data_IF_123142883657
#
_entry.id   IF_123142883657
#
_cell.length_a   1.000
_cell.length_b   1.000
_cell.length_c   1.000
_cell.angle_alpha   90.00
_cell.angle_beta   90.00
_cell.angle_gamma   90.00
#
_symmetry.space_group_name_H-M   'P 1'
#
loop_
_entity.id
_entity.type
_entity.pdbx_description
1 polymer ?
#
# COMPACT_ATOMS: atom_id res chain seq x y z
N UNK A 1 32.79 -30.63 -15.34
CA UNK A 1 32.06 -29.90 -16.25
C UNK A 1 31.29 -28.48 -15.80
N UNK A 2 31.69 -27.51 -15.14
CA UNK A 2 31.59 -26.37 -14.51
C UNK A 2 30.65 -25.27 -15.16
N UNK A 3 29.14 -25.29 -15.32
CA UNK A 3 28.31 -24.43 -15.52
C UNK A 3 28.50 -23.00 -15.36
N UNK A 4 29.55 -22.08 -15.69
CA UNK A 4 29.52 -20.84 -15.87
C UNK A 4 28.51 -20.19 -15.83
N UNK A 5 27.90 -19.75 -14.83
CA UNK A 5 26.52 -18.42 -14.85
C UNK A 5 27.31 -18.01 -15.05
N UNK A 6 27.12 -16.68 -16.38
CA UNK A 6 27.13 -15.44 -17.34
C UNK A 6 26.41 -14.47 -16.10
N UNK A 7 27.20 -13.57 -15.55
CA UNK A 7 26.92 -12.40 -14.58
C UNK A 7 26.30 -11.27 -15.77
N UNK A 8 24.96 -11.23 -15.60
CA UNK A 8 24.66 -10.10 -16.75
C UNK A 8 25.44 -8.72 -16.36
N UNK A 9 25.41 -7.97 -17.07
CA UNK A 9 26.99 -7.17 -17.46
C UNK A 9 26.39 -5.59 -16.36
N UNK A 10 25.02 -5.87 -15.80
CA UNK A 10 24.19 -5.26 -14.78
C UNK A 10 25.17 -5.47 -13.46
N UNK A 11 25.31 -6.58 -12.99
CA UNK A 11 26.29 -7.11 -12.06
C UNK A 11 27.71 -6.05 -11.82
N UNK A 12 28.37 -6.04 -12.98
CA UNK A 12 29.27 -5.61 -13.31
C UNK A 12 29.91 -4.33 -12.78
N UNK A 13 28.87 -3.49 -13.10
CA UNK A 13 28.95 -1.99 -12.90
C UNK A 13 28.83 -1.18 -11.43
N UNK A 14 27.41 -1.99 -10.89
CA UNK A 14 27.39 -1.68 -9.74
C UNK A 14 26.90 -2.50 -8.59
N UNK A 15 27.93 -3.44 -8.00
CA UNK A 15 27.80 -4.55 -6.93
C UNK A 15 26.22 -4.83 -6.24
N UNK A 16 26.30 -5.91 -5.86
CA UNK A 16 24.67 -6.19 -5.17
C UNK A 16 24.89 -5.11 -3.86
N UNK A 17 23.77 -4.85 -3.80
CA UNK A 17 23.69 -3.90 -2.17
C UNK A 17 23.90 -4.78 -1.26
N UNK A 18 24.67 -4.90 -0.34
CA UNK A 18 24.44 -5.89 0.75
C UNK A 18 23.11 -5.94 1.90
N UNK A 19 22.68 -6.68 2.53
CA UNK A 19 21.48 -7.12 3.18
C UNK A 19 21.27 -5.76 4.22
N UNK A 20 22.17 -5.45 4.57
CA UNK A 20 22.96 -4.57 6.06
C UNK A 20 22.45 -2.89 5.11
N UNK A 21 23.06 -2.95 3.82
CA UNK A 21 22.51 -2.08 3.30
C UNK A 21 21.16 -1.56 2.36
N UNK A 22 20.60 -2.52 2.10
CA UNK A 22 19.01 -2.75 2.02
C UNK A 22 18.21 -2.70 3.46
N UNK A 23 18.71 -2.90 4.16
CA UNK A 23 17.92 -3.15 5.37
C UNK A 23 18.02 -1.60 6.20
N UNK A 24 18.99 -0.95 6.14
CA UNK A 24 19.49 0.20 6.33
C UNK A 24 18.31 1.24 5.60
N UNK A 25 18.17 1.50 4.30
CA UNK A 25 17.40 1.55 2.90
C UNK A 25 15.70 1.95 3.77
N UNK A 26 15.11 0.47 4.23
CA UNK A 26 14.07 0.09 4.14
C UNK A 26 13.77 0.71 5.53
N UNK A 27 14.64 1.14 6.78
CA UNK A 27 14.51 1.74 8.05
C UNK A 27 14.48 3.26 8.00
N UNK A 28 14.72 3.92 7.06
CA UNK A 28 14.97 4.80 6.19
C UNK A 28 13.63 5.51 6.13
N UNK A 29 13.56 4.32 4.89
CA UNK A 29 11.90 4.79 3.93
C UNK A 29 10.71 4.71 5.36
N UNK A 30 10.92 3.75 6.07
CA UNK A 30 9.52 3.24 7.12
C UNK A 30 10.09 4.99 8.15
N UNK A 31 10.78 5.25 8.41
CA UNK A 31 10.51 6.49 9.31
C UNK A 31 10.11 7.95 9.00
N UNK A 32 9.41 7.73 7.42
CA UNK A 32 8.90 8.81 6.53
C UNK A 32 7.55 8.31 6.47
N UNK A 33 6.93 6.83 6.88
CA UNK A 33 5.47 6.61 6.28
C UNK A 33 5.54 5.27 5.34
N UNK A 34 6.91 5.62 4.63
CA UNK A 34 6.83 5.01 2.63
C UNK A 34 6.98 3.33 3.35
N UNK A 35 7.77 2.92 3.87
CA UNK A 35 7.93 1.48 4.08
C UNK A 35 7.33 0.59 5.76
N UNK A 36 6.86 -0.47 5.47
CA UNK A 36 6.54 -1.11 6.88
C UNK A 36 6.86 -2.89 6.66
N UNK A 37 7.43 -3.07 7.62
CA UNK A 37 8.08 -4.32 8.03
C UNK A 37 6.58 -5.43 8.45
N UNK A 38 6.51 -6.86 7.51
CA UNK A 38 5.29 -7.75 7.56
C UNK A 38 5.58 -8.66 8.44
N UNK A 39 7.13 -8.56 8.92
CA UNK A 39 7.34 -9.67 9.93
C UNK A 39 7.90 -9.19 10.47
N UNK A 40 8.52 -9.79 11.92
CA UNK A 40 9.66 -9.24 13.02
C UNK A 40 10.87 -9.84 12.81
N UNK A 41 11.00 -10.55 11.92
CA UNK A 41 12.47 -10.87 10.94
C UNK A 41 12.85 -9.89 10.14
N UNK A 42 12.02 -9.00 9.74
CA UNK A 42 12.28 -7.80 8.75
C UNK A 42 12.76 -8.79 7.17
N UNK A 43 11.89 -9.92 6.49
CA UNK A 43 12.29 -10.45 5.48
C UNK A 43 11.12 -10.54 4.72
N UNK A 44 9.83 -9.45 4.16
CA UNK A 44 9.02 -8.67 4.24
C UNK A 44 8.74 -7.78 4.15
N UNK A 45 8.95 -6.50 4.09
CA UNK A 45 8.23 -5.09 3.51
C UNK A 45 7.09 -4.39 2.52
N UNK A 46 5.93 -4.43 3.04
CA UNK A 46 5.44 -2.93 2.19
C UNK A 46 6.19 -1.78 2.09
N UNK A 47 6.48 -1.40 0.55
CA UNK A 47 6.34 -0.21 0.35
C UNK A 47 5.52 0.39 -0.22
N UNK A 48 5.19 1.40 0.23
CA UNK A 48 3.76 2.25 -0.17
C UNK A 48 4.78 3.69 -1.23
N UNK A 49 4.13 4.32 -2.51
CA UNK A 49 4.78 4.77 -3.18
C UNK A 49 3.58 6.23 -2.29
N UNK A 50 3.18 6.01 -1.71
CA UNK A 50 2.06 7.61 -1.21
C UNK A 50 1.92 6.85 0.64
N UNK A 51 2.18 7.37 1.48
CA UNK A 51 1.99 7.10 2.87
C UNK A 51 0.48 6.75 2.73
N UNK A 52 0.38 6.26 4.00
CA UNK A 52 -1.02 5.41 4.38
C UNK A 52 -2.12 6.56 5.00
N UNK A 53 -1.66 7.91 5.35
CA UNK A 53 -2.29 8.90 5.47
C UNK A 53 -2.88 9.88 4.47
N UNK A 54 -1.84 9.60 3.19
CA UNK A 54 -1.98 10.19 1.59
C UNK A 54 -2.84 9.57 0.92
N UNK A 55 -2.65 7.60 1.23
CA UNK A 55 -3.84 7.49 0.15
C UNK A 55 -5.19 7.11 0.93
N UNK A 56 -5.14 7.52 2.50
CA UNK A 56 -6.36 8.08 2.83
C UNK A 56 -6.94 8.95 2.61
N UNK A 57 -6.84 10.22 2.12
CA UNK A 57 -6.77 11.49 1.84
C UNK A 57 -7.25 11.45 0.20
N UNK A 58 -6.76 10.87 -0.32
CA UNK A 58 -7.26 9.99 -1.94
C UNK A 58 -7.85 9.33 -1.98
N UNK A 59 -8.07 8.40 -1.10
CA UNK A 59 -9.37 7.27 -1.19
C UNK A 59 -10.84 8.14 -0.40
N UNK A 60 -10.33 9.17 0.22
CA UNK A 60 -11.96 10.21 0.96
C UNK A 60 -12.26 10.97 0.01
N UNK A 61 -11.42 11.51 -1.08
CA UNK A 61 -11.20 13.10 -2.00
C UNK A 61 -12.62 12.16 -3.03
N UNK A 62 -12.15 10.89 -3.56
CA UNK A 62 -12.94 10.13 -4.50
C UNK A 62 -14.30 9.91 -3.97
N UNK A 63 -14.51 8.99 -2.90
CA UNK A 63 -15.60 9.30 -2.21
C UNK A 63 -16.56 10.59 -2.39
N UNK A 64 -15.97 11.43 -1.87
CA UNK A 64 -16.66 12.45 -1.81
C UNK A 64 -17.04 13.23 -3.52
N UNK A 65 -16.02 13.20 -3.89
CA UNK A 65 -16.32 13.91 -5.69
C UNK A 65 -17.78 12.94 -5.87
N UNK A 66 -17.39 11.19 -6.09
CA UNK A 66 -18.46 10.82 -6.29
C UNK A 66 -19.49 10.71 -5.85
N UNK A 67 -20.24 11.47 -4.47
CA UNK A 67 -20.66 11.35 -3.90
C UNK A 67 -21.35 10.30 -3.15
N UNK A 68 -20.56 9.66 -2.74
CA UNK A 68 -20.63 8.23 -2.38
C UNK A 68 -20.35 8.31 -0.31
N UNK A 69 -20.62 9.48 -0.19
CA UNK A 69 -20.91 9.98 1.44
C UNK A 69 -22.14 9.55 1.85
N UNK A 70 -21.94 8.90 2.99
CA UNK A 70 -23.21 7.91 3.61
C UNK A 70 -23.99 6.69 2.74
N UNK A 71 -22.97 6.36 1.91
CA UNK A 71 -22.88 4.84 0.98
C UNK A 71 -22.25 3.75 2.02
N UNK A 72 -22.50 3.22 1.69
CA UNK A 72 -21.88 1.68 2.01
C UNK A 72 -20.80 0.95 0.76
N UNK A 73 -19.57 0.82 0.90
CA UNK A 73 -19.26 0.03 -0.22
C UNK A 73 -18.35 -1.03 0.10
N UNK A 74 -17.98 -2.22 -0.73
CA UNK A 74 -17.36 -3.46 -0.61
C UNK A 74 -15.95 -2.63 -0.85
N UNK A 75 -14.88 -3.16 -0.12
CA UNK A 75 -13.52 -3.30 -0.80
C UNK A 75 -13.18 -3.42 -2.00
N UNK A 76 -13.79 -4.37 -3.28
CA UNK A 76 -13.37 -4.46 -4.18
C UNK A 76 -14.11 -3.21 -5.17
N UNK A 77 -15.43 -2.99 -4.42
CA UNK A 77 -15.44 -1.65 -5.34
C UNK A 77 -14.44 -0.41 -5.35
N UNK A 78 -13.87 -0.37 -4.54
CA UNK A 78 -12.49 0.70 -4.31
C UNK A 78 -11.46 0.29 -5.07
N UNK A 79 -11.10 -0.81 -4.70
CA UNK A 79 -9.72 -1.15 -5.62
C UNK A 79 -10.01 -1.64 -7.16
N UNK A 80 -10.83 -2.00 -7.16
CA UNK A 80 -11.42 -3.33 -8.28
C UNK A 80 -12.99 -2.60 -9.36
N UNK A 81 -12.88 -1.91 -8.95
CA UNK A 81 -14.58 -0.93 -9.47
C UNK A 81 -14.28 -0.30 -10.77
N UNK A 82 -15.17 -0.28 -11.50
CA UNK A 82 -14.83 0.09 -13.27
C UNK A 82 -14.98 1.71 -12.76
N UNK A 83 -15.27 2.05 -11.66
CA UNK A 83 -15.44 3.58 -11.45
C UNK A 83 -14.31 4.56 -10.88
N UNK A 84 -12.99 3.49 -10.42
CA UNK A 84 -11.80 4.16 -9.61
C UNK A 84 -10.67 3.33 -10.88
N UNK A 85 -10.97 3.16 -11.47
CA UNK A 85 -10.03 2.73 -13.14
C UNK A 85 -9.18 3.87 -13.20
N UNK A 86 -9.29 5.12 -13.26
CA UNK A 86 -8.16 6.31 -13.46
C UNK A 86 -7.88 6.99 -12.31
N UNK A 87 -8.50 6.23 -10.95
CA UNK A 87 -7.74 6.71 -9.86
C UNK A 87 -6.45 5.95 -9.15
N UNK A 88 -5.64 6.58 -8.66
CA UNK A 88 -3.98 6.02 -7.90
C UNK A 88 -4.08 4.87 -7.30
N UNK A 89 -4.96 4.40 -6.69
CA UNK A 89 -5.59 3.46 -5.50
C UNK A 89 -6.23 2.34 -5.91
N UNK A 90 -6.63 2.53 -7.52
CA UNK A 90 -7.11 1.34 -8.03
C UNK A 90 -5.70 0.21 -8.33
N UNK A 91 -6.13 -0.73 -7.74
CA UNK A 91 -5.11 -2.06 -7.55
C UNK A 91 -4.64 -2.47 -6.22
N UNK A 92 -4.59 -1.17 -5.35
CA UNK A 92 -4.25 -1.12 -4.37
C UNK A 92 -4.24 -2.46 -3.80
N UNK A 93 -3.36 -2.97 -2.68
CA UNK A 93 -3.29 -4.47 -1.76
C UNK A 93 -4.46 -4.13 -0.76
N UNK A 94 -5.53 -5.22 -1.03
CA UNK A 94 -6.28 -5.34 0.26
C UNK A 94 -5.79 -5.32 1.30
N UNK A 95 -4.62 -5.74 2.47
CA UNK A 95 -4.51 -5.43 3.47
C UNK A 95 -4.12 -3.95 3.61
N UNK A 96 -3.43 -3.38 2.57
CA UNK A 96 -3.44 -1.95 2.60
C UNK A 96 -4.05 -1.07 2.51
N UNK A 97 -5.22 -1.09 1.73
CA UNK A 97 -6.17 -0.20 1.55
C UNK A 97 -7.00 -0.71 3.13
N UNK A 98 -7.24 -1.46 3.80
CA UNK A 98 -7.88 -2.33 5.32
C UNK A 98 -7.14 -1.02 6.24
N UNK A 99 -5.45 -0.84 5.98
CA UNK A 99 -4.75 -0.28 7.03
C UNK A 99 -5.15 1.82 6.80
N UNK A 100 -5.50 1.60 5.43
CA UNK A 100 -5.76 3.07 4.53
C UNK A 100 -7.60 3.08 5.31
N UNK A 101 -8.41 2.30 5.50
CA UNK A 101 -9.55 2.68 5.80
C UNK A 101 -9.27 3.17 7.27
N UNK A 102 -8.53 2.00 7.90
CA UNK A 102 -8.63 2.55 9.70
C UNK A 102 -8.14 3.65 10.03
N UNK A 103 -7.16 4.59 9.21
CA UNK A 103 -6.78 5.85 9.31
C UNK A 103 -8.13 6.65 8.98
N UNK A 104 -9.31 6.08 8.17
CA UNK A 104 -10.19 6.95 7.80
C UNK A 104 -11.43 6.84 9.26
N UNK A 105 -11.35 5.68 9.56
CA UNK A 105 -12.13 4.52 11.16
C UNK A 105 -11.49 6.22 12.40
N UNK A 106 -9.87 6.01 12.25
CA UNK A 106 -9.62 6.52 13.67
C UNK A 106 -9.93 8.22 13.32
N UNK A 107 -10.20 8.60 12.07
CA UNK A 107 -10.28 10.31 11.78
C UNK A 107 -12.19 10.59 11.92
N UNK A 108 -13.03 9.41 11.93
CA UNK A 108 -14.05 9.93 11.91
C UNK A 108 -15.12 9.51 10.86
N UNK A 109 -13.89 9.45 9.55
CA UNK A 109 -15.23 9.24 8.32
C UNK A 109 -15.52 8.15 7.55
N UNK A 110 -15.08 6.87 8.66
CA UNK A 110 -15.56 6.17 7.90
C UNK A 110 -15.58 4.73 9.06
N UNK A 111 -16.38 3.66 9.12
CA UNK A 111 -16.11 2.52 9.60
C UNK A 111 -16.06 1.30 8.88
N UNK A 112 -15.28 0.35 9.48
CA UNK A 112 -15.38 -0.95 8.55
C UNK A 112 -15.95 -1.60 9.23
N UNK A 113 -16.73 -2.96 8.50
CA UNK A 113 -17.93 -3.87 8.72
C UNK A 113 -17.56 -4.98 8.32
N UNK A 114 -18.25 -6.14 8.70
CA UNK A 114 -18.35 -7.87 8.01
C UNK A 114 -17.32 -8.24 7.99
N UNK A 115 -16.37 -8.13 9.17
CA UNK A 115 -14.87 -8.89 9.07
C UNK A 115 -13.89 -7.99 8.01
N UNK A 116 -14.32 -6.44 7.53
CA UNK A 116 -13.49 -5.96 7.23
C UNK A 116 -13.76 -6.49 5.09
N UNK A 117 -14.90 -6.68 5.12
CA UNK A 117 -15.20 -7.18 3.33
C UNK A 117 -15.95 -5.73 3.16
N UNK A 118 -16.69 -4.79 4.08
CA UNK A 118 -17.57 -3.46 3.54
C UNK A 118 -16.97 -2.27 4.03
N UNK A 119 -17.23 -1.38 3.75
CA UNK A 119 -17.13 0.19 4.47
C UNK A 119 -18.50 1.13 4.58
N UNK A 120 -18.62 1.56 5.08
CA UNK A 120 -19.39 2.89 5.20
C UNK A 120 -18.58 4.00 5.61
N UNK A 121 -19.29 5.51 4.62
CA UNK A 121 -17.97 6.58 4.87
C UNK A 121 -19.31 7.82 5.51
N UNK A 122 -18.90 8.74 5.85
CA UNK A 122 -19.00 9.59 6.32
C UNK A 122 -19.13 11.34 6.19
#
# INVERSE_FOLDING_TARGET
>A
MTEDTEGSAHDLLYGKLPLEGILMILEDLAKTGNAEPLDKQKHRWHIYWHTLEEWADMVYSWVQSCGMVNTVCTLYEITDGDSTIDEEFHGLDTEVLIKVLRILEARKKAELFDDNQGVKFF
#
